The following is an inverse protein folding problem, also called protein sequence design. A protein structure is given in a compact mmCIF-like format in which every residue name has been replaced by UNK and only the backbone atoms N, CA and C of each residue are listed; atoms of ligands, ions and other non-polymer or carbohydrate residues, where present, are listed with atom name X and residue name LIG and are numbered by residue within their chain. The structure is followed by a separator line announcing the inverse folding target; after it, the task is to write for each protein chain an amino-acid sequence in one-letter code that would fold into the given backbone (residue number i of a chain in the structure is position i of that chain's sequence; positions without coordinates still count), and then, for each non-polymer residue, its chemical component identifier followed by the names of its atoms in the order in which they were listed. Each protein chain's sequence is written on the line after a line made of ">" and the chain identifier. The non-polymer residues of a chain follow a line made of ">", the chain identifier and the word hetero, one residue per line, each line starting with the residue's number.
data_IF_587696488418
#
_entry.id   IF_587696488418
#
_cell.length_a   1.000
_cell.length_b   1.000
_cell.length_c   1.000
_cell.angle_alpha   90.00
_cell.angle_beta   90.00
_cell.angle_gamma   90.00
#
_symmetry.space_group_name_H-M   'P 1'
#
loop_
_entity.id
_entity.type
_entity.pdbx_description
1 polymer ?
#
# COMPACT_ATOMS: atom_id res chain seq x y z
N UNK A 1 8.63 -3.02 7.89
CA UNK A 1 8.69 -1.32 8.04
C UNK A 1 9.03 -0.75 9.22
N UNK A 2 8.46 -1.16 10.55
CA UNK A 2 9.32 -0.71 12.03
C UNK A 2 10.32 -0.13 11.94
N UNK A 3 11.02 -1.16 11.58
CA UNK A 3 12.72 -0.99 11.72
C UNK A 3 13.19 -0.30 10.43
N UNK A 4 12.76 0.28 9.79
CA UNK A 4 13.05 1.55 8.70
C UNK A 4 12.81 2.52 9.58
N UNK A 5 11.49 2.42 9.74
CA UNK A 5 11.14 3.87 10.71
C UNK A 5 12.03 3.97 11.72
N UNK A 6 11.97 3.32 12.56
CA UNK A 6 13.18 3.23 13.40
C UNK A 6 14.57 3.66 13.30
N UNK A 7 15.40 2.85 11.92
CA UNK A 7 16.72 3.38 11.96
C UNK A 7 17.16 4.93 11.31
N UNK A 8 15.57 5.11 10.41
CA UNK A 8 15.94 6.50 9.99
C UNK A 8 15.42 7.76 11.14
N UNK A 9 14.66 7.47 12.00
CA UNK A 9 14.27 8.21 12.70
C UNK A 9 15.66 8.40 13.79
N UNK A 10 16.32 7.41 14.46
CA UNK A 10 17.55 7.27 15.01
C UNK A 10 18.51 7.88 14.22
N UNK A 11 18.52 8.16 13.25
CA UNK A 11 20.04 8.63 12.43
C UNK A 11 19.74 10.02 12.12
N UNK A 12 18.02 10.86 12.10
CA UNK A 12 17.65 11.79 12.02
C UNK A 12 18.46 12.66 13.47
N UNK A 13 17.96 12.04 14.65
CA UNK A 13 17.90 12.40 15.93
C UNK A 13 19.55 12.91 15.84
N UNK A 14 20.31 11.76 15.90
CA UNK A 14 22.18 11.97 15.94
C UNK A 14 22.81 13.46 15.11
N UNK A 15 21.62 14.04 13.95
CA UNK A 15 21.79 15.04 13.31
C UNK A 15 20.99 16.05 13.80
N UNK A 16 20.35 16.14 14.54
CA UNK A 16 19.33 17.28 15.36
C UNK A 16 18.38 17.37 14.95
N UNK A 17 17.64 16.50 13.45
CA UNK A 17 16.76 16.77 12.74
C UNK A 17 15.45 15.75 13.41
N UNK A 18 14.42 16.39 13.10
CA UNK A 18 13.28 15.97 13.43
C UNK A 18 12.39 15.67 11.87
N UNK A 19 12.03 14.58 11.49
CA UNK A 19 11.75 14.40 10.25
C UNK A 19 10.00 13.35 10.68
N UNK A 20 9.26 13.53 8.98
CA UNK A 20 8.06 12.82 9.09
C UNK A 20 8.01 11.83 7.88
N UNK A 21 7.18 10.85 8.47
CA UNK A 21 7.11 9.98 7.48
C UNK A 21 5.88 9.69 6.49
N UNK A 22 6.43 9.42 5.18
CA UNK A 22 5.36 9.18 4.20
C UNK A 22 5.11 7.50 3.58
N UNK A 23 4.27 7.34 3.19
CA UNK A 23 3.83 5.66 2.72
C UNK A 23 3.01 5.63 1.42
N UNK A 24 3.85 5.31 0.02
CA UNK A 24 2.88 4.94 -0.95
C UNK A 24 2.28 3.65 -1.15
N UNK A 25 1.12 3.84 -1.45
CA UNK A 25 -0.21 2.61 -1.47
C UNK A 25 -0.90 2.87 -2.41
N UNK A 26 -1.23 1.61 -3.39
CA UNK A 26 -2.40 1.68 -4.25
C UNK A 26 -3.59 1.25 -3.24
N UNK A 27 -4.97 1.40 -3.72
CA UNK A 27 -6.22 0.97 -2.94
C UNK A 27 -7.11 0.45 -3.82
N UNK A 28 -7.17 -0.75 -3.92
CA UNK A 28 -8.66 -1.77 -4.36
C UNK A 28 -9.27 -2.06 -3.20
N UNK A 29 -10.06 -1.23 -2.80
CA UNK A 29 -11.29 -1.09 -2.21
C UNK A 29 -12.90 -1.45 -2.96
N UNK A 30 -13.33 -2.29 -2.14
CA UNK A 30 -14.75 -2.84 -3.28
C UNK A 30 -15.84 -3.24 -1.58
N UNK A 31 -16.86 -2.93 -1.90
CA UNK A 31 -18.20 -3.06 -0.84
C UNK A 31 -17.84 -4.23 0.28
N UNK A 32 -17.45 -5.30 -0.62
CA UNK A 32 -17.13 -6.30 0.52
C UNK A 32 -15.58 -6.92 0.08
N UNK A 33 -14.97 -7.60 0.99
CA UNK A 33 -13.41 -8.11 1.02
C UNK A 33 -13.38 -9.05 -0.27
N UNK A 34 -14.27 -9.91 -0.60
CA UNK A 34 -14.20 -10.87 -1.77
C UNK A 34 -14.09 -9.80 -3.10
N UNK A 35 -15.10 -9.07 -3.43
CA UNK A 35 -15.11 -8.34 -4.48
C UNK A 35 -13.66 -7.49 -4.73
N UNK A 36 -13.53 -6.87 -3.69
CA UNK A 36 -11.84 -6.60 -3.49
C UNK A 36 -10.66 -7.28 -4.12
N UNK A 37 -10.83 -8.40 -3.77
CA UNK A 37 -9.64 -9.48 -4.13
C UNK A 37 -9.63 -9.67 -5.76
N UNK A 38 -11.16 -10.31 -5.69
CA UNK A 38 -11.66 -10.37 -6.98
C UNK A 38 -11.11 -9.49 -8.48
N UNK A 39 -11.37 -8.03 -7.56
CA UNK A 39 -11.19 -6.87 -8.41
C UNK A 39 -9.65 -6.93 -8.95
N UNK A 40 -8.76 -7.67 -7.63
CA UNK A 40 -6.98 -7.23 -7.73
C UNK A 40 -6.68 -8.52 -8.68
N UNK A 41 -7.94 -9.92 -8.80
CA UNK A 41 -7.51 -10.41 -10.20
C UNK A 41 -7.53 -10.23 -11.21
N UNK A 42 -8.25 -9.45 -10.95
CA UNK A 42 -9.14 -8.82 -12.36
C UNK A 42 -7.99 -7.77 -13.03
N UNK A 43 -7.55 -6.71 -12.19
CA UNK A 43 -6.58 -6.12 -12.81
C UNK A 43 -5.59 -6.64 -13.17
N UNK A 44 -4.99 -8.12 -13.26
CA UNK A 44 -4.30 -8.68 -13.97
C UNK A 44 -4.45 -10.05 -14.65
N UNK A 45 -5.53 -10.00 -15.33
CA UNK A 45 -6.17 -10.86 -15.80
C UNK A 45 -4.71 -10.89 -17.05
N UNK A 46 -4.95 -10.20 -17.81
CA UNK A 46 -3.74 -9.86 -19.07
C UNK A 46 -2.85 -9.97 -18.80
N UNK A 47 -1.96 -9.93 -17.81
CA UNK A 47 -0.32 -9.46 -17.29
C UNK A 47 -0.36 -11.26 -17.27
N UNK A 48 0.02 -11.83 -18.95
CA UNK A 48 1.04 -13.17 -18.93
C UNK A 48 2.55 -12.97 -18.57
N UNK A 49 2.94 -14.29 -18.48
CA UNK A 49 4.42 -13.89 -18.20
C UNK A 49 5.44 -13.67 -18.95
N UNK A 50 5.33 -13.06 -20.35
CA UNK A 50 5.92 -12.34 -21.16
C UNK A 50 5.78 -10.86 -20.76
N UNK A 51 5.18 -10.28 -20.44
CA UNK A 51 4.91 -8.47 -19.83
C UNK A 51 5.11 -8.79 -18.31
N UNK A 52 5.35 -9.63 -17.60
CA UNK A 52 5.95 -9.46 -16.17
C UNK A 52 7.53 -9.48 -16.84
N UNK A 53 8.15 -10.43 -17.87
CA UNK A 53 9.60 -10.68 -17.77
C UNK A 53 10.07 -9.12 -18.37
N UNK A 54 9.22 -8.67 -19.33
CA UNK A 54 9.50 -7.31 -20.21
C UNK A 54 9.68 -6.27 -19.41
N UNK A 55 8.53 -6.28 -18.18
CA UNK A 55 8.91 -5.25 -17.16
C UNK A 55 9.96 -5.43 -16.07
N UNK A 56 10.25 -6.28 -15.46
CA UNK A 56 11.20 -7.02 -14.72
C UNK A 56 12.21 -6.58 -15.65
N UNK A 57 12.60 -6.47 -16.76
CA UNK A 57 13.92 -5.96 -17.43
C UNK A 57 14.39 -4.91 -17.31
N UNK A 58 12.97 -4.11 -17.75
CA UNK A 58 13.42 -2.36 -17.05
C UNK A 58 13.38 -1.98 -16.36
N UNK A 59 12.66 -2.86 -14.68
CA UNK A 59 13.14 -2.59 -13.71
C UNK A 59 14.60 -2.85 -13.28
N UNK A 60 15.08 -3.96 -14.00
CA UNK A 60 16.57 -4.15 -13.31
C UNK A 60 17.42 -3.08 -13.71
N UNK A 61 16.99 -2.35 -14.93
CA UNK A 61 17.82 -0.93 -15.51
C UNK A 61 18.02 -0.08 -13.94
N UNK A 62 17.11 0.18 -13.06
CA UNK A 62 17.24 1.08 -12.24
C UNK A 62 18.28 0.76 -11.13
N UNK A 63 18.82 1.69 -11.05
CA UNK A 63 19.71 1.79 -9.38
C UNK A 63 19.48 1.71 -8.19
N UNK A 64 17.78 1.75 -8.25
CA UNK A 64 16.98 1.86 -6.79
C UNK A 64 17.07 0.80 -6.27
N UNK A 65 17.27 1.13 -4.97
CA UNK A 65 16.94 -0.40 -3.85
C UNK A 65 15.93 -0.06 -3.35
N UNK A 66 15.08 0.50 -3.66
CA UNK A 66 13.38 0.57 -3.61
C UNK A 66 12.96 0.07 -4.49
N UNK A 67 13.35 -0.33 -5.98
CA UNK A 67 12.49 -0.38 -6.80
C UNK A 67 13.04 -2.26 -6.68
N UNK A 68 14.40 -2.98 -6.22
CA UNK A 68 15.19 -3.74 -5.92
C UNK A 68 14.14 -4.96 -4.68
N UNK A 69 13.80 -3.94 -3.47
CA UNK A 69 13.24 -4.42 -2.44
C UNK A 69 11.40 -4.82 -3.39
N UNK A 70 11.06 -4.23 -3.63
CA UNK A 70 9.36 -3.74 -4.32
C UNK A 70 9.47 -5.48 -5.25
N UNK A 71 10.76 -5.91 -6.41
CA UNK A 71 10.52 -7.06 -6.78
C UNK A 71 11.23 -8.29 -6.15
N UNK A 72 11.68 -8.25 -4.88
CA UNK A 72 11.52 -9.43 -4.09
C UNK A 72 10.50 -9.85 -3.05
N UNK A 73 9.38 -8.70 -3.42
CA UNK A 73 7.74 -8.95 -2.88
C UNK A 73 7.34 -9.86 -3.95
N UNK A 74 7.52 -9.87 -4.34
CA UNK A 74 6.79 -11.32 -5.90
C UNK A 74 7.52 -12.01 -6.40
N UNK A 75 9.16 -12.14 -6.63
CA UNK A 75 9.90 -12.21 -7.25
C UNK A 75 9.89 -12.80 -9.02
N UNK A 76 8.82 -11.80 -9.79
CA UNK A 76 8.26 -12.08 -10.72
C UNK A 76 7.32 -12.96 -11.13
N UNK A 77 6.66 -13.77 -10.07
CA UNK A 77 5.99 -14.72 -9.83
C UNK A 77 4.41 -13.96 -9.67
N UNK A 78 3.38 -14.90 -10.13
CA UNK A 78 1.98 -14.49 -9.77
C UNK A 78 1.09 -14.97 -8.80
N UNK A 79 2.13 -15.97 -8.48
CA UNK A 79 1.67 -17.31 -7.31
C UNK A 79 1.89 -16.08 -5.75
N UNK A 80 0.83 -16.57 -4.97
CA UNK A 80 1.63 -15.61 -3.57
C UNK A 80 1.47 -14.19 -3.53
N UNK A 81 0.78 -13.25 -3.98
CA UNK A 81 0.66 -12.15 -4.15
C UNK A 81 0.01 -11.01 -3.05
N UNK A 82 -0.08 -11.75 -2.47
CA UNK A 82 -0.51 -11.50 -0.42
C UNK A 82 0.43 -11.63 0.16
N UNK A 83 1.24 -10.70 0.58
CA UNK A 83 2.87 -10.50 1.33
C UNK A 83 2.19 -10.40 2.32
N UNK A 84 1.17 -10.20 3.19
CA UNK A 84 0.73 -9.32 4.34
C UNK A 84 -0.70 -9.24 3.97
N UNK A 85 -1.58 -9.68 5.26
CA UNK A 85 -2.77 -9.64 5.43
C UNK A 85 -3.18 -8.12 4.53
N UNK A 86 -4.17 -8.44 3.57
CA UNK A 86 -5.14 -7.70 3.03
C UNK A 86 -3.95 -6.23 1.81
N UNK A 87 -2.32 -6.69 1.99
CA UNK A 87 -1.43 -6.05 1.45
C UNK A 87 -0.70 -7.07 0.07
N UNK A 88 -1.02 -6.39 -1.10
CA UNK A 88 -1.33 -7.13 -2.23
C UNK A 88 0.47 -6.35 -3.36
N UNK A 89 0.80 -7.77 -3.21
CA UNK A 89 2.04 -7.14 -4.49
C UNK A 89 2.20 -6.98 -5.61
N UNK A 90 0.90 -7.64 -6.37
CA UNK A 90 0.51 -7.72 -7.96
C UNK A 90 0.72 -6.55 -8.45
N UNK A 91 0.34 -5.29 -8.36
CA UNK A 91 0.35 -4.23 -8.70
C UNK A 91 1.81 -4.03 -9.43
N UNK A 92 2.44 -4.54 -8.63
CA UNK A 92 4.68 -4.12 -8.53
C UNK A 92 5.28 -5.25 -10.28
N UNK A 93 4.35 -6.01 -10.78
CA UNK A 93 4.69 -6.97 -11.41
C UNK A 93 5.03 -6.02 -12.69
N UNK A 94 4.08 -5.41 -12.79
CA UNK A 94 4.07 -4.81 -14.47
C UNK A 94 4.29 -2.88 -14.44
N UNK A 95 3.82 -2.56 -12.96
CA UNK A 95 3.51 -1.27 -12.82
C UNK A 95 4.81 -0.42 -12.07
N UNK A 96 5.46 0.30 -12.57
CA UNK A 96 6.49 1.14 -11.97
C UNK A 96 5.30 2.21 -10.52
N UNK A 97 6.31 2.54 -9.43
CA UNK A 97 5.99 3.50 -8.50
C UNK A 97 5.36 2.85 -7.15
N UNK A 98 4.44 2.46 -7.08
CA UNK A 98 3.84 2.22 -5.74
C UNK A 98 3.65 0.32 -6.15
N UNK A 99 4.68 -0.59 -5.24
CA UNK A 99 4.89 -1.83 -5.57
C UNK A 99 4.17 -2.41 -4.61
N UNK A 100 3.19 -1.77 -3.92
CA UNK A 100 2.08 -2.77 -3.22
C UNK A 100 0.34 -1.97 -3.39
N UNK A 101 -0.45 -2.47 -3.27
CA UNK A 101 -1.81 -1.99 -2.80
C UNK A 101 -2.73 -2.80 -1.61
N UNK A 102 -3.41 -1.87 -0.68
CA UNK A 102 -4.26 -2.89 0.50
C UNK A 102 -5.80 -3.50 -0.75
N UNK A 103 -5.85 -4.29 -0.19
CA UNK A 103 -6.73 -5.27 -1.01
C UNK A 103 -8.13 -5.67 0.15
N UNK A 104 -9.27 -4.94 0.07
CA UNK A 104 -10.51 -4.70 1.23
C UNK A 104 -11.92 -4.02 0.91
N UNK A 105 -12.70 -4.17 1.85
CA UNK A 105 -13.17 -3.35 2.41
C UNK A 105 -13.23 -1.95 2.66
N UNK A 106 -13.56 -1.28 2.71
CA UNK A 106 -13.62 0.11 3.64
C UNK A 106 -13.28 0.17 4.49
N UNK A 107 -14.03 -0.53 5.57
CA UNK A 107 -13.27 -0.83 7.28
C UNK A 107 -12.25 -1.34 7.22
N UNK A 108 -11.58 -2.99 6.22
CA UNK A 108 -10.59 -3.36 6.34
C UNK A 108 -9.61 -2.16 5.99
N UNK A 109 -9.39 -1.67 4.62
CA UNK A 109 -8.79 -0.52 4.58
C UNK A 109 -8.48 -0.03 5.34
N UNK A 110 -9.62 1.29 5.88
CA UNK A 110 -9.20 1.98 7.40
C UNK A 110 -8.24 1.53 7.95
N UNK A 111 -8.14 -0.03 8.64
CA UNK A 111 -7.76 -0.58 9.43
C UNK A 111 -6.49 -0.66 9.40
N UNK A 112 -6.34 -1.34 7.81
CA UNK A 112 -4.51 -1.25 7.80
C UNK A 112 -4.29 0.09 7.46
N UNK A 113 -4.76 1.49 6.99
CA UNK A 113 -4.09 2.61 7.12
C UNK A 113 -4.42 3.22 8.58
N UNK A 114 -4.66 2.93 9.39
CA UNK A 114 -4.35 3.08 10.85
C UNK A 114 -3.10 2.25 11.57
N UNK A 115 -3.01 0.59 10.90
CA UNK A 115 -1.87 0.22 11.76
C UNK A 115 -0.70 0.85 11.10
N UNK A 116 -0.39 1.42 9.77
CA UNK A 116 0.95 2.17 9.50
C UNK A 116 0.62 3.76 10.02
N UNK A 117 -0.31 4.59 10.44
CA UNK A 117 -0.21 5.87 11.44
C UNK A 117 -0.07 5.23 12.48
N UNK A 118 -0.28 4.22 13.49
CA UNK A 118 0.15 3.57 14.51
C UNK A 118 2.05 3.26 14.58
N UNK A 119 2.61 2.84 13.80
CA UNK A 119 3.85 3.30 13.34
C UNK A 119 4.47 4.36 13.14
N UNK A 120 3.83 5.47 12.93
CA UNK A 120 4.28 6.67 12.92
C UNK A 120 4.50 7.48 11.78
N UNK A 121 3.83 6.55 10.24
CA UNK A 121 3.29 7.12 9.25
C UNK A 121 2.16 8.58 9.33
N UNK A 122 2.73 9.52 8.85
CA UNK A 122 1.84 10.87 8.70
C UNK A 122 1.19 11.20 7.75
N UNK A 123 2.44 10.97 6.38
CA UNK A 123 1.64 11.36 4.94
C UNK A 123 1.11 9.82 4.13
N UNK A 124 -0.28 9.77 3.59
CA UNK A 124 -0.54 8.67 3.14
C UNK A 124 -0.16 9.63 1.27
N UNK A 125 0.21 8.61 0.58
CA UNK A 125 0.21 8.82 -0.90
C UNK A 125 -0.75 7.66 -1.98
N UNK A 126 -1.81 7.67 -2.08
CA UNK A 126 -2.82 6.51 -2.36
C UNK A 126 -2.61 6.79 -4.04
N UNK A 127 -3.35 5.61 -4.25
CA UNK A 127 -3.54 5.52 -5.81
C UNK A 127 -4.94 4.46 -6.25
N UNK A 128 -5.89 5.43 -7.12
CA UNK A 128 -6.70 3.37 -7.43
C UNK A 128 -6.70 3.71 -8.52
N UNK A 129 -7.41 2.59 -8.96
CA UNK A 129 -8.22 2.85 -10.80
C UNK A 129 -9.51 2.33 -10.43
N UNK A 130 -10.46 3.17 -11.37
CA UNK A 130 -9.66 4.26 -12.42
C UNK A 130 -9.51 5.51 -11.31
N UNK A 131 -8.63 6.74 -11.08
CA UNK A 131 -7.85 7.44 -10.40
C UNK A 131 -9.22 8.61 -10.21
N UNK A 132 -9.82 8.86 -10.64
CA UNK A 132 -11.12 10.11 -10.19
C UNK A 132 -12.13 9.23 -9.23
N UNK A 133 -13.04 8.20 -9.71
CA UNK A 133 -13.97 7.71 -9.00
C UNK A 133 -13.46 6.93 -7.66
N UNK A 134 -12.12 6.50 -7.49
CA UNK A 134 -11.25 6.12 -6.43
C UNK A 134 -10.91 7.22 -5.42
N UNK A 135 -10.77 8.09 -5.77
CA UNK A 135 -11.14 9.42 -4.83
C UNK A 135 -11.94 9.91 -4.22
N UNK A 136 -13.46 9.84 -4.93
CA UNK A 136 -14.06 9.86 -4.57
C UNK A 136 -14.35 8.78 -3.22
N UNK A 137 -14.49 7.79 -3.74
CA UNK A 137 -14.55 6.25 -2.56
C UNK A 137 -13.71 6.54 -0.96
N UNK A 138 -12.09 6.98 -1.59
CA UNK A 138 -10.87 7.13 -0.50
C UNK A 138 -11.84 7.83 0.61
N UNK A 139 -12.56 9.32 -0.12
CA UNK A 139 -12.88 10.11 0.56
C UNK A 139 -14.57 10.00 1.41
N UNK A 140 -14.94 9.26 1.07
CA UNK A 140 -16.13 9.06 1.39
C UNK A 140 -16.16 7.90 2.31
N UNK A 141 -15.53 7.35 1.97
CA UNK A 141 -15.49 5.63 3.00
C UNK A 141 -14.43 5.61 3.80
N UNK A 142 -13.10 5.69 3.58
CA UNK A 142 -11.92 5.68 4.48
C UNK A 142 -11.74 7.37 5.64
N UNK A 143 -11.99 8.56 4.97
CA UNK A 143 -12.32 9.66 5.67
C UNK A 143 -13.09 9.34 7.25
N UNK A 144 -14.60 8.99 6.34
CA UNK A 144 -15.27 8.68 7.39
C UNK A 144 -15.06 7.87 8.63
N UNK A 145 -14.87 6.49 8.30
CA UNK A 145 -13.95 5.84 8.95
C UNK A 145 -13.45 5.85 9.93
N UNK A 146 -12.21 6.72 9.34
CA UNK A 146 -10.39 7.33 10.04
C UNK A 146 -11.40 8.04 11.15
N UNK A 147 -12.41 9.42 11.00
CA UNK A 147 -12.73 10.36 11.94
C UNK A 147 -13.42 9.69 12.72
N UNK A 148 -14.50 8.71 12.83
CA UNK A 148 -15.35 7.71 13.39
C UNK A 148 -14.45 6.92 14.66
N UNK A 149 -13.34 6.35 13.88
CA UNK A 149 -12.52 5.69 14.71
C UNK A 149 -11.57 6.31 15.98
N UNK A 150 -10.71 7.81 15.06
CA UNK A 150 -10.75 8.32 15.92
C UNK A 150 -11.49 8.89 17.64
N UNK A 151 -12.42 8.91 17.25
CA UNK A 151 -13.72 9.31 18.17
C UNK A 151 -14.44 8.04 18.72
N UNK A 152 -14.14 6.72 18.78
CA UNK A 152 -14.14 5.72 19.36
C UNK A 152 -12.98 5.22 20.03
N UNK A 153 -11.89 5.50 19.83
CA UNK A 153 -10.23 5.37 20.70
C UNK A 153 -10.20 6.14 22.00
N UNK A 154 -10.97 8.19 21.69
CA UNK A 154 -10.85 8.88 22.47
C UNK A 154 -12.10 8.53 23.30
N UNK A 155 -12.88 7.57 23.38
CA UNK A 155 -13.93 7.40 24.52
C UNK A 155 -13.14 6.07 24.98
N UNK A 156 -12.32 5.45 24.92
CA UNK A 156 -11.94 4.20 25.75
C UNK A 156 -10.85 4.74 26.58
N UNK A 157 -10.31 5.45 26.40
CA UNK A 157 -9.13 6.33 27.42
C UNK A 157 -9.44 6.84 28.72
N UNK A 158 -10.93 6.73 28.45
CA UNK A 158 -11.28 8.02 29.83
C UNK A 158 -12.23 6.56 30.86
#
# INVERSE_FOLDING_TARGET
>A
MEQKIASAKKLAEQHGRNIEFGIRLHVIGRETEKEAWEAADRLIQYVDEKTIQEAQQVFSRYDSIGQQRMKQLHNGRRESLEISPNLWAGIGLVRGGAGTALVGDPQTVARRLLEYHQLGIKHFILSGYPHLEKAYRVAELLYHSITVNKNKQSFKEK
#
